data_IF_189305994904
#
_entry.id   IF_189305994904
#
_cell.length_a   1.000
_cell.length_b   1.000
_cell.length_c   1.000
_cell.angle_alpha   90.00
_cell.angle_beta   90.00
_cell.angle_gamma   90.00
#
_symmetry.space_group_name_H-M   'P 1'
#
loop_
_entity.id
_entity.type
_entity.pdbx_description
1 polymer ?
#
# COMPACT_ATOMS: atom_id res chain seq x y z
N UNK A 1 3.20 5.43 -7.45
CA UNK A 1 4.07 5.77 -6.70
C UNK A 1 4.02 4.91 -4.80
N UNK A 2 5.20 4.54 -4.78
CA UNK A 2 5.16 3.49 -3.58
C UNK A 2 4.30 4.30 -2.35
N UNK A 3 3.93 3.33 -1.68
CA UNK A 3 3.17 3.91 -0.31
C UNK A 3 4.44 3.44 0.67
N UNK A 4 4.80 4.60 1.36
CA UNK A 4 5.30 4.46 2.33
C UNK A 4 5.28 3.79 3.50
N UNK A 5 5.37 2.38 4.07
CA UNK A 5 4.84 2.13 5.16
C UNK A 5 5.58 1.73 6.18
N UNK A 6 5.70 1.80 7.72
CA UNK A 6 6.11 1.99 8.52
C UNK A 6 6.27 0.41 9.06
N UNK A 7 7.32 0.10 9.76
CA UNK A 7 7.12 -1.14 10.41
C UNK A 7 5.71 -1.36 11.47
N UNK A 8 5.29 -0.76 11.74
CA UNK A 8 3.98 -0.64 12.89
C UNK A 8 3.03 -0.70 11.73
N UNK A 9 3.32 -0.55 10.78
CA UNK A 9 1.69 -0.81 9.37
C UNK A 9 1.07 0.85 9.31
N UNK A 10 1.84 1.75 9.36
CA UNK A 10 1.51 3.20 9.60
C UNK A 10 1.85 3.80 8.09
N UNK A 11 0.94 4.27 6.96
CA UNK A 11 0.93 5.01 5.87
C UNK A 11 1.73 6.27 6.01
N UNK A 12 2.37 6.54 5.53
CA UNK A 12 3.17 7.72 5.46
C UNK A 12 3.06 8.77 4.39
N UNK A 13 2.71 9.78 4.08
CA UNK A 13 2.37 10.43 3.35
C UNK A 13 3.57 10.39 2.10
N UNK A 14 3.34 10.29 0.83
CA UNK A 14 4.61 10.61 0.01
C UNK A 14 4.64 12.09 -0.30
N UNK A 15 4.01 13.02 -0.15
CA UNK A 15 4.34 14.57 -0.42
C UNK A 15 5.44 15.22 0.64
N UNK A 16 4.53 14.92 1.84
CA UNK A 16 5.38 15.44 3.32
C UNK A 16 5.94 14.45 4.08
N UNK A 17 5.95 13.46 3.76
CA UNK A 17 6.61 11.90 4.91
C UNK A 17 5.80 11.86 6.11
N UNK A 18 5.19 12.82 6.62
CA UNK A 18 3.78 12.82 7.55
C UNK A 18 3.45 11.72 8.06
N UNK A 19 3.04 11.14 9.62
CA UNK A 19 2.20 9.85 9.45
C UNK A 19 0.74 10.01 9.40
N UNK A 20 0.39 9.19 8.33
CA UNK A 20 -1.32 9.72 8.16
C UNK A 20 -2.55 8.86 9.12
N UNK A 21 -4.00 8.93 9.50
CA UNK A 21 -4.32 8.10 10.23
C UNK A 21 -4.73 6.73 9.49
N UNK A 22 -4.02 6.49 8.36
CA UNK A 22 -4.84 5.01 7.63
C UNK A 22 -3.50 3.97 8.50
N UNK A 23 -3.77 2.90 8.64
CA UNK A 23 -2.75 1.37 9.20
C UNK A 23 -3.38 0.51 8.19
N UNK A 24 -2.19 0.09 7.58
CA UNK A 24 -2.30 -1.19 6.48
C UNK A 24 -1.23 -2.28 7.26
N UNK A 25 -1.80 -3.91 7.37
CA UNK A 25 -1.00 -4.87 7.36
C UNK A 25 -0.70 -5.49 6.13
N UNK A 26 -0.08 -6.47 6.68
CA UNK A 26 1.22 -6.53 5.11
C UNK A 26 0.51 -7.12 4.47
N UNK A 27 -0.71 -8.14 4.80
CA UNK A 27 -1.38 -8.71 3.16
C UNK A 27 -2.49 -7.79 3.02
N UNK A 28 -2.84 -6.01 3.53
CA UNK A 28 -3.69 -5.46 2.99
C UNK A 28 -3.02 -5.26 1.85
N UNK A 29 -4.61 -5.22 0.48
CA UNK A 29 -4.73 -4.78 -0.80
C UNK A 29 -4.75 -3.49 -0.97
N UNK A 30 -4.20 -2.09 -1.04
CA UNK A 30 -4.62 -0.97 -1.55
C UNK A 30 -4.91 -0.76 -3.05
N UNK A 31 -6.50 -0.72 -3.20
CA UNK A 31 -6.43 -0.21 -5.03
C UNK A 31 -7.10 0.89 -4.91
N UNK A 32 -6.19 2.13 -5.73
CA UNK A 32 -7.08 3.30 -5.90
C UNK A 32 -7.49 4.31 -4.33
N UNK A 33 -6.79 3.61 -3.14
CA UNK A 33 -7.28 4.17 -2.19
C UNK A 33 -6.52 5.53 -1.88
N UNK A 34 -8.10 6.67 -1.71
CA UNK A 34 -7.48 8.24 -1.22
C UNK A 34 -7.13 7.99 -0.06
N UNK A 35 -5.85 8.42 0.15
CA UNK A 35 -5.03 8.82 0.85
C UNK A 35 -5.12 10.31 1.39
N UNK A 36 -6.07 10.67 2.77
CA UNK A 36 -5.83 11.87 3.08
C UNK A 36 -4.68 12.54 3.98
N UNK A 37 -3.87 13.62 3.80
CA UNK A 37 -2.82 14.20 4.39
C UNK A 37 -3.19 15.46 5.22
N UNK A 38 -3.48 15.06 6.56
CA UNK A 38 -3.85 16.55 7.55
C UNK A 38 -2.79 17.51 7.55
N UNK A 39 -1.67 17.18 6.53
CA UNK A 39 -0.43 18.68 6.94
C UNK A 39 -0.97 19.34 5.65
N UNK A 40 -0.86 18.26 4.44
CA UNK A 40 -1.31 18.84 3.15
C UNK A 40 -2.29 19.33 2.56
N UNK A 41 -3.37 18.82 3.33
CA UNK A 41 -4.86 19.47 3.05
C UNK A 41 -5.52 18.98 1.89
N UNK A 42 -4.80 17.54 0.98
CA UNK A 42 -5.03 17.24 -0.04
C UNK A 42 -4.98 15.55 0.42
N UNK A 43 -5.96 15.21 -1.19
CA UNK A 43 -6.15 13.71 -1.22
C UNK A 43 -4.84 13.43 -2.11
N UNK A 44 -4.64 11.78 -1.42
CA UNK A 44 -3.52 11.41 -2.71
C UNK A 44 -3.53 9.75 -2.79
N UNK A 45 -3.92 9.43 -4.64
CA UNK A 45 -4.51 8.05 -4.61
C UNK A 45 -3.00 7.16 -4.68
N UNK A 46 -3.21 5.97 -3.92
CA UNK A 46 -1.93 5.55 -3.64
C UNK A 46 -2.45 3.51 -3.86
N UNK A 47 -1.79 3.13 -4.11
CA UNK A 47 -1.76 2.07 -4.76
C UNK A 47 -0.53 0.65 -4.10
N UNK A 48 -0.89 -0.06 -2.73
CA UNK A 48 -0.01 -1.03 -2.60
C UNK A 48 -0.61 -2.81 -2.66
N UNK A 49 0.41 -3.16 -3.41
CA UNK A 49 0.19 -4.62 -3.87
C UNK A 49 1.15 -5.40 -1.89
N UNK A 50 0.12 -6.25 -1.58
CA UNK A 50 0.81 -7.47 -0.30
C UNK A 50 2.44 -8.04 -1.03
N UNK A 51 3.51 -8.10 -0.17
CA UNK A 51 4.59 -8.50 -0.50
C UNK A 51 3.63 -10.13 -0.34
N UNK A 52 3.94 -10.77 -1.26
CA UNK A 52 3.23 -12.63 -1.16
C UNK A 52 2.81 -13.25 -2.92
N UNK A 53 2.10 -11.74 -3.51
CA UNK A 53 1.55 -12.85 -4.57
C UNK A 53 2.99 -12.41 -5.91
N UNK A 54 3.65 -13.40 -5.53
CA UNK A 54 4.81 -13.45 -6.34
C UNK A 54 4.33 -14.90 -7.13
N UNK A 55 3.46 -15.31 -8.30
CA UNK A 55 4.01 -16.11 -9.08
C UNK A 55 3.34 -17.42 -8.18
N UNK A 56 2.15 -18.20 -8.06
CA UNK A 56 1.99 -19.82 -8.48
C UNK A 56 1.60 -19.49 -9.94
N UNK A 57 2.64 -20.31 -10.31
CA UNK A 57 3.00 -20.58 -11.81
C UNK A 57 2.53 -22.01 -12.19
N UNK A 58 1.58 -22.04 -12.56
CA UNK A 58 0.36 -23.27 -12.85
C UNK A 58 1.17 -24.20 -13.06
N UNK A 59 1.44 -25.41 -12.39
CA UNK A 59 1.92 -26.42 -12.73
C UNK A 59 1.06 -27.01 -13.77
N UNK A 60 1.05 -26.81 -15.07
CA UNK A 60 0.76 -27.44 -16.10
C UNK A 60 1.66 -28.65 -16.22
N UNK A 61 0.93 -30.11 -15.49
CA UNK A 61 0.98 -31.23 -16.43
C UNK A 61 0.38 -31.50 -17.19
N UNK A 62 1.08 -31.84 -17.92
CA UNK A 62 0.23 -32.19 -19.32
C UNK A 62 0.95 -33.62 -19.19
N UNK A 63 -0.08 -34.22 -19.74
CA UNK A 63 -0.79 -35.90 -19.56
C UNK A 63 0.38 -36.72 -20.20
#
# INVERSE_FOLDING_TARGET
MRCLVDAEGWVRCPVCGAKTRTKVRADTHLVRFPLYCPKCHRETVVDRRPEGEARRSDARTTT
#
